data_IF_731142001040
#
_entry.id   IF_731142001040
#
_cell.length_a   1.000
_cell.length_b   1.000
_cell.length_c   1.000
_cell.angle_alpha   90.00
_cell.angle_beta   90.00
_cell.angle_gamma   90.00
#
_symmetry.space_group_name_H-M   'P 1'
#
loop_
_entity.id
_entity.type
_entity.pdbx_description
1 polymer ?
#
# COMPACT_ATOMS: atom_id res chain seq x y z
N UNK A 1 12.63 27.83 -30.66
CA UNK A 1 13.04 26.96 -29.35
C UNK A 1 12.46 25.66 -28.81
N UNK A 2 13.56 24.42 -29.04
CA UNK A 2 13.18 22.69 -29.42
C UNK A 2 13.26 22.41 -27.59
N UNK A 3 12.03 21.75 -28.12
CA UNK A 3 11.32 20.84 -27.27
C UNK A 3 12.30 19.72 -25.99
N UNK A 4 12.62 20.24 -25.43
CA UNK A 4 13.72 19.36 -24.76
C UNK A 4 12.85 18.40 -23.87
N UNK A 5 13.58 17.28 -24.13
CA UNK A 5 13.15 16.14 -23.18
C UNK A 5 13.81 16.01 -21.86
N UNK A 6 13.41 15.63 -20.75
CA UNK A 6 13.82 15.75 -19.84
C UNK A 6 13.69 14.97 -18.33
N UNK A 7 14.51 14.29 -18.11
CA UNK A 7 14.01 13.16 -17.20
C UNK A 7 13.34 13.47 -16.08
N UNK A 8 13.36 12.96 -15.29
CA UNK A 8 12.75 12.79 -13.95
C UNK A 8 13.29 13.64 -12.91
N UNK A 9 14.58 13.11 -13.02
CA UNK A 9 15.73 14.27 -11.83
C UNK A 9 15.73 15.43 -12.58
N UNK A 10 15.80 16.06 -13.97
CA UNK A 10 16.19 17.20 -14.29
C UNK A 10 14.91 17.83 -13.96
N UNK A 11 13.67 16.89 -13.74
CA UNK A 11 12.20 17.35 -13.71
C UNK A 11 12.27 18.08 -11.86
N UNK A 12 12.65 17.10 -11.29
CA UNK A 12 12.79 17.08 -9.95
C UNK A 12 13.50 18.61 -9.45
N UNK A 13 14.89 18.68 -9.68
CA UNK A 13 15.56 19.66 -9.72
C UNK A 13 14.79 21.08 -10.33
N UNK A 14 14.13 21.01 -11.39
CA UNK A 14 13.64 21.89 -12.10
C UNK A 14 12.48 22.72 -10.80
N UNK A 15 11.72 21.54 -10.58
CA UNK A 15 10.63 22.01 -9.63
C UNK A 15 11.28 21.97 -8.16
N UNK A 16 12.04 21.63 -7.65
CA UNK A 16 12.70 21.93 -6.11
C UNK A 16 11.66 20.98 -5.56
N UNK A 17 11.38 19.37 -5.56
CA UNK A 17 10.87 18.47 -5.23
C UNK A 17 12.06 17.05 -5.44
N UNK A 18 11.73 16.39 -4.33
CA UNK A 18 12.07 15.10 -4.48
C UNK A 18 12.17 14.47 -5.63
N UNK A 19 12.68 13.28 -6.80
CA UNK A 19 12.37 12.63 -7.53
C UNK A 19 10.94 11.68 -7.55
N UNK A 20 10.98 10.93 -6.50
CA UNK A 20 9.63 10.33 -5.98
C UNK A 20 8.41 11.30 -6.32
N UNK A 21 8.27 12.42 -5.90
CA UNK A 21 7.20 13.35 -6.20
C UNK A 21 6.89 13.75 -7.47
N UNK A 22 7.79 13.89 -8.31
CA UNK A 22 7.56 14.01 -9.90
C UNK A 22 7.64 12.83 -10.16
N UNK A 23 7.61 11.85 -9.92
CA UNK A 23 7.34 10.48 -10.66
C UNK A 23 6.01 9.75 -10.38
N UNK A 24 5.64 10.36 -8.83
CA UNK A 24 4.55 10.67 -8.23
C UNK A 24 3.40 11.26 -9.14
N UNK A 25 3.48 12.60 -9.80
CA UNK A 25 3.06 13.66 -10.70
C UNK A 25 3.15 12.69 -12.08
N UNK A 26 3.74 11.77 -12.30
CA UNK A 26 3.66 11.25 -14.32
C UNK A 26 2.60 10.46 -13.67
N UNK A 27 2.82 9.63 -12.67
CA UNK A 27 2.14 8.03 -12.65
C UNK A 27 0.68 8.39 -12.30
N UNK A 28 0.04 10.03 -11.64
CA UNK A 28 -1.39 9.80 -11.42
C UNK A 28 -1.63 11.10 -12.57
N UNK A 29 -1.42 10.87 -13.23
CA UNK A 29 -1.26 11.82 -14.59
C UNK A 29 -1.42 13.48 -14.26
N UNK A 30 -1.06 13.97 -13.37
CA UNK A 30 -0.49 15.42 -13.04
C UNK A 30 0.28 15.98 -14.03
N UNK A 31 1.58 15.56 -14.33
CA UNK A 31 2.56 16.00 -15.24
C UNK A 31 2.43 14.49 -16.23
N UNK A 32 2.09 15.24 -17.54
CA UNK A 32 2.13 14.36 -19.32
C UNK A 32 3.81 14.06 -19.10
N UNK A 33 3.75 12.82 -19.54
CA UNK A 33 5.27 11.94 -19.72
C UNK A 33 4.95 11.03 -20.60
N UNK A 34 6.22 10.56 -21.36
CA UNK A 34 5.99 9.60 -22.30
C UNK A 34 7.35 8.71 -21.73
N UNK A 35 7.09 7.13 -22.00
CA UNK A 35 8.45 6.21 -21.91
C UNK A 35 9.02 6.45 -23.03
N UNK A 36 10.69 6.73 -22.89
CA UNK A 36 11.51 6.39 -23.76
C UNK A 36 12.69 5.26 -23.07
N UNK A 37 12.36 3.92 -23.88
CA UNK A 37 13.27 2.95 -23.39
C UNK A 37 14.10 2.28 -22.27
N UNK A 38 14.45 3.67 -21.50
CA UNK A 38 15.16 3.60 -20.42
C UNK A 38 14.34 4.07 -19.10
N UNK A 39 13.27 4.88 -19.47
CA UNK A 39 12.48 5.59 -18.55
C UNK A 39 11.64 6.74 -19.05
N UNK A 40 11.00 7.44 -17.85
CA UNK A 40 9.75 8.71 -18.25
C UNK A 40 10.58 9.73 -18.52
N UNK A 41 10.22 10.30 -19.81
CA UNK A 41 10.64 11.65 -20.16
C UNK A 41 9.60 12.88 -20.05
N UNK A 42 9.75 13.83 -19.98
CA UNK A 42 8.80 14.92 -19.58
C UNK A 42 8.94 16.03 -20.60
N UNK A 43 8.00 16.49 -21.08
CA UNK A 43 8.77 18.26 -21.92
C UNK A 43 8.88 19.22 -21.04
N UNK A 44 9.98 19.89 -21.42
CA UNK A 44 9.91 20.99 -20.77
C UNK A 44 8.90 22.00 -20.79
N UNK A 45 8.17 21.72 -21.79
CA UNK A 45 6.80 23.01 -21.86
C UNK A 45 5.66 22.30 -20.53
N UNK A 46 5.66 20.94 -20.76
CA UNK A 46 4.52 20.49 -19.80
C UNK A 46 4.99 20.70 -18.03
N UNK A 47 6.52 20.77 -18.32
CA UNK A 47 6.76 21.20 -16.39
C UNK A 47 6.38 22.59 -16.38
N UNK A 48 7.02 23.59 -17.28
CA UNK A 48 6.43 25.07 -17.23
C UNK A 48 4.82 25.45 -17.00
N UNK A 49 4.14 24.41 -17.65
CA UNK A 49 2.77 24.40 -17.50
C UNK A 49 2.07 23.66 -16.52
N UNK A 50 3.22 22.94 -15.61
CA UNK A 50 2.38 22.30 -14.07
C UNK A 50 2.95 23.41 -13.41
N UNK A 51 4.20 23.87 -13.48
CA UNK A 51 4.21 24.98 -12.50
C UNK A 51 3.54 26.02 -12.57
N UNK A 52 3.29 26.62 -13.73
CA UNK A 52 2.38 27.98 -13.66
C UNK A 52 0.88 27.37 -13.43
N UNK A 53 0.19 26.27 -13.50
CA UNK A 53 -1.29 25.62 -12.94
C UNK A 53 -0.91 25.35 -11.53
N UNK A 54 0.26 25.02 -11.05
CA UNK A 54 0.60 24.67 -9.82
C UNK A 54 0.16 26.03 -9.15
N UNK A 55 0.26 27.28 -9.28
CA UNK A 55 0.17 28.29 -8.72
C UNK A 55 -1.10 28.93 -9.23
N UNK A 56 -1.96 28.08 -9.71
CA UNK A 56 -3.34 28.31 -9.73
C UNK A 56 -4.22 27.36 -8.57
N UNK A 57 -3.59 27.67 -7.66
CA UNK A 57 -4.03 27.07 -6.45
C UNK A 57 -5.64 26.62 -6.55
N UNK A 58 -6.20 25.57 -6.42
CA UNK A 58 -7.75 25.25 -6.24
C UNK A 58 -7.75 25.91 -4.82
N UNK A 59 -9.02 26.92 -5.04
CA UNK A 59 -9.69 27.82 -4.02
C UNK A 59 -10.49 26.63 -3.45
N UNK A 60 -10.58 26.81 -2.13
CA UNK A 60 -11.55 25.67 -1.00
C UNK A 60 -12.79 26.26 -1.67
N UNK A 61 -14.06 25.15 -2.21
CA UNK A 61 -14.89 25.33 -2.08
C UNK A 61 -15.52 25.31 -1.18
N UNK A 62 -16.18 26.28 -0.56
CA UNK A 62 -16.91 26.92 0.38
C UNK A 62 -18.07 26.09 0.89
N UNK A 63 -18.25 25.32 1.64
CA UNK A 63 -19.55 25.06 2.29
C UNK A 63 -19.60 23.70 2.81
N UNK A 64 -18.63 22.46 3.26
CA UNK A 64 -18.85 21.28 4.27
C UNK A 64 -17.72 21.75 5.08
N UNK A 65 -18.76 21.02 6.15
CA UNK A 65 -17.56 21.25 7.53
C UNK A 65 -16.26 20.66 7.61
N UNK A 66 -15.23 21.28 7.89
CA UNK A 66 -14.02 20.79 7.33
C UNK A 66 -13.41 19.77 7.70
N UNK A 67 -13.48 18.20 7.02
CA UNK A 67 -13.15 17.33 7.71
C UNK A 67 -11.82 17.40 8.64
N UNK A 68 -12.04 16.88 9.66
CA UNK A 68 -10.95 17.07 10.89
C UNK A 68 -9.61 16.21 10.35
N UNK A 69 -8.25 17.06 10.37
CA UNK A 69 -7.06 16.75 10.03
C UNK A 69 -6.52 15.36 10.68
N UNK A 70 -7.49 14.53 10.43
CA UNK A 70 -6.65 12.96 11.29
C UNK A 70 -5.39 12.77 10.49
N UNK A 71 -5.37 12.65 9.21
CA UNK A 71 -4.18 12.06 9.08
C UNK A 71 -3.00 13.48 9.22
N UNK A 72 -2.81 14.42 9.39
CA UNK A 72 -2.14 15.04 9.95
C UNK A 72 -2.06 15.53 11.18
N UNK A 73 -2.77 14.95 12.04
CA UNK A 73 -2.67 14.85 13.43
C UNK A 73 -1.59 13.56 13.74
N UNK A 74 -2.42 12.22 13.20
CA UNK A 74 -1.37 11.42 12.99
C UNK A 74 -0.17 11.47 12.92
N UNK A 75 0.21 11.96 11.38
CA UNK A 75 1.78 12.35 11.24
C UNK A 75 2.58 12.89 12.56
N UNK A 76 2.04 13.82 12.92
CA UNK A 76 2.70 14.43 14.03
C UNK A 76 2.96 13.52 15.38
N UNK A 77 2.01 12.64 15.99
CA UNK A 77 1.80 12.15 16.97
C UNK A 77 2.99 10.89 16.41
N UNK A 78 2.87 10.31 15.07
CA UNK A 78 3.98 9.53 14.94
C UNK A 78 5.36 9.94 14.70
N UNK A 79 5.57 11.16 14.53
CA UNK A 79 7.14 12.16 14.25
C UNK A 79 7.26 12.12 15.70
N UNK A 80 6.42 12.94 16.74
CA UNK A 80 6.77 12.90 17.98
C UNK A 80 7.19 11.77 19.01
N UNK A 81 6.80 10.24 18.24
CA UNK A 81 6.79 8.93 18.79
C UNK A 81 5.78 8.73 20.07
N UNK A 82 4.35 9.31 19.95
CA UNK A 82 3.57 9.26 20.94
C UNK A 82 2.68 8.40 20.85
N UNK A 83 3.25 7.30 21.06
CA UNK A 83 2.48 5.99 20.78
C UNK A 83 0.65 5.80 21.01
N UNK A 84 0.62 5.97 23.14
CA UNK A 84 -0.31 6.62 22.97
C UNK A 84 -1.63 7.37 22.24
N UNK A 85 -0.57 8.34 22.01
CA UNK A 85 -1.60 9.67 21.48
C UNK A 85 -2.11 9.05 20.17
N UNK A 86 -1.72 8.18 19.44
CA UNK A 86 -1.76 7.17 18.30
C UNK A 86 -3.14 6.56 18.36
N UNK A 87 -3.24 5.54 19.42
CA UNK A 87 -3.65 4.51 19.52
C UNK A 87 -5.29 5.76 19.99
N UNK A 88 -4.97 6.64 20.76
CA UNK A 88 -6.38 7.57 21.36
C UNK A 88 -6.74 8.40 19.89
N UNK A 89 -6.18 8.31 19.10
CA UNK A 89 -6.53 9.17 18.27
C UNK A 89 -7.28 8.42 16.75
N UNK A 90 -6.62 6.85 16.61
CA UNK A 90 -8.23 5.91 16.14
C UNK A 90 -8.87 5.88 16.68
N UNK A 91 -9.15 5.34 17.68
CA UNK A 91 -10.02 5.62 19.08
C UNK A 91 -11.65 6.49 18.39
N UNK A 92 -10.47 7.78 18.68
CA UNK A 92 -11.22 9.03 18.23
C UNK A 92 -11.97 8.97 17.22
N UNK A 93 -11.24 8.62 16.03
CA UNK A 93 -11.98 8.40 14.59
C UNK A 93 -12.97 7.31 14.57
N UNK A 94 -12.57 6.09 15.17
CA UNK A 94 -14.21 5.25 15.16
C UNK A 94 -15.27 5.97 15.58
N UNK A 95 -15.01 6.36 16.77
CA UNK A 95 -15.79 6.95 17.71
C UNK A 95 -17.05 8.24 16.91
N UNK A 96 -16.10 8.78 15.90
CA UNK A 96 -16.79 9.83 15.08
C UNK A 96 -17.83 9.23 14.22
N UNK A 97 -17.54 7.82 14.20
CA UNK A 97 -18.62 7.23 13.00
C UNK A 97 -17.85 6.52 11.85
N UNK A 98 -16.75 6.52 11.94
CA UNK A 98 -15.94 6.17 10.53
C UNK A 98 -15.42 4.41 11.32
N UNK A 99 -15.49 3.89 10.12
CA UNK A 99 -14.99 2.53 9.68
C UNK A 99 -13.45 2.37 10.45
N UNK A 100 -13.08 0.88 10.40
CA UNK A 100 -11.54 0.30 10.24
C UNK A 100 -10.80 1.11 8.82
N UNK A 101 -11.87 0.65 8.14
CA UNK A 101 -11.24 1.20 6.58
C UNK A 101 -11.04 2.86 6.65
N UNK A 102 -11.55 3.80 6.83
CA UNK A 102 -11.56 4.75 7.21
C UNK A 102 -10.11 5.13 7.85
N UNK A 103 -9.91 4.61 9.15
CA UNK A 103 -9.18 4.38 10.12
C UNK A 103 -7.69 4.42 9.49
N UNK A 104 -7.80 2.97 8.74
CA UNK A 104 -6.05 2.40 8.25
C UNK A 104 -5.94 3.45 6.84
N UNK A 105 -6.69 3.66 5.84
CA UNK A 105 -6.76 3.93 4.18
C UNK A 105 -6.76 5.17 4.36
N UNK A 106 -7.32 6.16 4.98
CA UNK A 106 -7.27 7.78 4.73
C UNK A 106 -6.61 8.01 6.22
N UNK A 107 -6.24 7.92 6.98
CA UNK A 107 -5.61 8.28 8.67
C UNK A 107 -4.07 7.62 8.26
N UNK A 108 -3.94 6.43 8.88
CA UNK A 108 -2.87 5.95 8.80
C UNK A 108 -1.83 5.96 8.35
N UNK A 109 -2.34 5.18 6.90
CA UNK A 109 -2.06 4.96 5.68
C UNK A 109 -1.11 6.56 4.82
N UNK A 110 -1.66 7.48 4.90
CA UNK A 110 -1.57 8.69 4.26
C UNK A 110 -0.57 9.34 5.10
N UNK A 111 -0.70 8.82 6.38
CA UNK A 111 0.66 9.39 8.11
C UNK A 111 1.85 8.88 7.37
N UNK A 112 2.25 7.67 7.59
CA UNK A 112 2.86 6.84 7.30
C UNK A 112 3.62 6.81 5.88
N UNK A 113 2.50 7.77 4.62
CA UNK A 113 3.40 7.64 3.15
C UNK A 113 4.16 9.14 3.54
N UNK A 114 3.80 10.30 4.25
CA UNK A 114 4.42 10.88 4.08
C UNK A 114 5.40 10.90 5.52
N UNK A 115 5.51 9.86 6.51
CA UNK A 115 6.98 9.58 7.22
C UNK A 115 7.63 9.46 6.35
N UNK A 116 7.91 8.24 4.96
CA UNK A 116 8.47 7.49 4.25
C UNK A 116 9.04 9.16 3.38
N UNK A 117 7.84 10.10 3.12
CA UNK A 117 8.64 10.89 1.88
C UNK A 117 9.26 12.18 2.84
N UNK A 118 9.44 12.11 3.93
CA UNK A 118 10.11 13.15 4.98
C UNK A 118 11.48 12.55 5.12
N UNK A 119 11.79 11.03 5.43
CA UNK A 119 12.82 10.33 5.58
C UNK A 119 13.74 10.39 4.30
N UNK A 120 12.68 10.15 3.19
CA UNK A 120 13.87 10.03 2.08
C UNK A 120 14.25 11.15 1.29
N UNK A 121 13.57 12.75 1.64
CA UNK A 121 14.14 14.58 1.40
C UNK A 121 15.16 14.36 2.20
N UNK A 122 15.45 13.56 3.60
CA UNK A 122 16.35 13.93 4.58
C UNK A 122 16.05 15.01 5.32
N UNK A 123 14.36 15.24 5.49
CA UNK A 123 13.82 16.25 6.44
C UNK A 123 13.78 15.27 8.01
N UNK A 124 13.69 14.20 8.36
CA UNK A 124 13.66 13.08 9.02
C UNK A 124 14.77 12.35 9.35
N UNK A 125 14.94 11.74 10.32
CA UNK A 125 16.00 10.74 10.35
C UNK A 125 15.31 9.60 10.53
N UNK A 126 16.33 8.49 10.13
CA UNK A 126 15.97 6.79 9.84
C UNK A 126 15.40 6.56 10.87
N UNK A 127 15.94 6.86 12.48
CA UNK A 127 15.40 6.53 14.06
C UNK A 127 13.87 6.56 13.77
N UNK A 128 13.12 7.72 13.32
CA UNK A 128 11.71 8.28 13.63
C UNK A 128 11.05 7.68 12.59
N UNK A 129 11.42 7.60 11.39
CA UNK A 129 10.80 6.43 10.40
C UNK A 129 10.26 4.94 10.69
N UNK A 130 11.35 4.36 11.28
CA UNK A 130 11.47 3.37 12.15
C UNK A 130 10.91 2.90 13.37
N UNK A 131 10.86 4.31 13.97
CA UNK A 131 10.12 4.06 15.39
C UNK A 131 8.41 4.76 14.95
N UNK A 132 8.21 5.81 13.87
CA UNK A 132 6.66 5.66 13.28
C UNK A 132 6.69 4.05 13.13
N UNK A 133 7.04 3.88 12.35
CA UNK A 133 6.73 2.13 11.59
C UNK A 133 5.96 1.21 12.87
N UNK A 134 7.27 0.92 13.82
CA UNK A 134 7.03 0.63 15.20
C UNK A 134 5.34 0.63 15.86
N UNK A 135 5.47 1.82 15.54
CA UNK A 135 4.17 2.77 16.86
C UNK A 135 3.22 2.20 16.05
N UNK A 136 2.98 2.12 14.52
CA UNK A 136 2.03 2.33 13.56
C UNK A 136 1.51 1.34 14.05
N UNK A 137 2.49 -0.29 13.71
CA UNK A 137 2.31 -1.92 13.36
C UNK A 137 1.76 -1.85 14.91
N UNK A 138 2.23 -1.79 16.14
CA UNK A 138 1.77 -1.80 17.60
C UNK A 138 0.21 -1.31 17.65
N UNK A 139 -0.13 -0.20 17.03
CA UNK A 139 -1.22 0.30 17.38
C UNK A 139 -2.49 0.00 16.51
N UNK A 140 -2.00 -0.60 15.09
CA UNK A 140 -3.01 -1.45 14.02
C UNK A 140 -3.30 -2.43 15.04
N UNK A 141 -2.65 -3.20 15.67
CA UNK A 141 -2.54 -4.65 15.99
C UNK A 141 -3.85 -4.58 17.53
N UNK A 142 -3.59 -3.36 18.20
CA UNK A 142 -4.67 -2.99 19.41
C UNK A 142 -6.04 -2.72 19.14
N UNK A 143 -6.07 -2.46 17.95
CA UNK A 143 -7.35 -1.78 17.58
C UNK A 143 -7.78 -3.39 16.17
N UNK A 144 -7.34 -3.40 15.61
CA UNK A 144 -7.73 -4.34 14.46
C UNK A 144 -8.15 -5.58 14.70
N UNK A 145 -7.28 -6.47 15.81
CA UNK A 145 -8.54 -7.28 16.84
C UNK A 145 -9.34 -7.20 17.15
N UNK A 146 -9.95 -6.03 17.55
CA UNK A 146 -11.23 -5.79 18.21
C UNK A 146 -12.11 -6.17 17.01
N UNK A 147 -12.25 -5.90 15.61
CA UNK A 147 -12.65 -6.26 14.63
C UNK A 147 -13.07 -7.48 13.82
N UNK A 148 -12.11 -8.29 14.13
CA UNK A 148 -12.08 -9.87 14.08
C UNK A 148 -13.19 -9.86 13.99
N UNK A 149 -13.91 -10.64 13.19
CA UNK A 149 -15.15 -12.06 12.94
C UNK A 149 -15.07 -12.49 13.59
N UNK A 150 -15.60 -13.72 14.98
CA UNK A 150 -15.74 -14.36 15.42
C UNK A 150 -16.59 -15.50 15.01
N UNK A 151 -16.48 -17.01 15.43
CA UNK A 151 -17.68 -18.20 14.48
C UNK A 151 -16.38 -18.81 13.18
N UNK A 152 -17.86 -19.08 12.56
CA UNK A 152 -17.21 -19.81 11.23
C UNK A 152 -17.04 -18.71 10.33
N UNK A 153 -15.66 -19.02 9.75
CA UNK A 153 -14.48 -18.35 8.66
C UNK A 153 -14.83 -19.18 7.40
N UNK A 154 -14.96 -18.04 6.22
CA UNK A 154 -15.71 -18.06 5.03
C UNK A 154 -14.11 -19.20 4.46
N UNK A 155 -13.09 -19.04 4.82
CA UNK A 155 -12.15 -20.14 4.40
C UNK A 155 -10.88 -19.25 5.09
N UNK A 156 -9.86 -19.56 4.42
CA UNK A 156 -7.86 -18.94 5.47
C UNK A 156 -7.70 -18.54 4.13
N UNK A 157 -7.55 -17.07 4.13
CA UNK A 157 -6.44 -16.17 3.15
C UNK A 157 -4.95 -16.01 4.19
N UNK A 158 -3.90 -16.72 3.10
CA UNK A 158 -2.49 -16.34 3.28
C UNK A 158 -1.96 -15.23 3.32
N UNK A 159 -1.68 -14.10 3.65
CA UNK A 159 -0.79 -12.78 3.53
C UNK A 159 0.91 -12.96 3.97
N UNK A 160 1.27 -12.10 2.84
CA UNK A 160 2.96 -12.47 3.15
C UNK A 160 3.67 -11.92 2.19
N UNK A 161 5.06 -11.27 2.20
CA UNK A 161 5.52 -10.12 1.74
C UNK A 161 6.56 -11.27 1.36
N UNK A 162 7.33 -11.29 0.03
CA UNK A 162 8.00 -12.24 -0.64
C UNK A 162 9.82 -11.98 0.12
N UNK A 163 10.74 -12.74 -0.41
CA UNK A 163 11.77 -12.78 0.04
C UNK A 163 12.45 -11.14 -0.54
N UNK A 164 13.34 -10.52 0.35
CA UNK A 164 13.77 -9.16 0.18
C UNK A 164 12.78 -8.15 0.45
N UNK A 165 11.33 -8.32 0.74
CA UNK A 165 10.79 -7.39 1.22
C UNK A 165 10.58 -7.32 3.03
N UNK A 166 10.91 -6.31 3.72
CA UNK A 166 10.40 -6.08 5.04
C UNK A 166 9.13 -5.46 5.40
N UNK A 167 8.46 -4.67 4.40
CA UNK A 167 7.16 -3.74 4.73
C UNK A 167 6.40 -4.34 4.69
N UNK A 168 5.98 -4.91 6.22
CA UNK A 168 4.58 -5.84 6.60
C UNK A 168 3.71 -4.76 7.47
N UNK A 169 3.71 -3.75 7.23
CA UNK A 169 2.77 -2.52 7.47
C UNK A 169 1.34 -3.11 6.13
N UNK A 170 1.79 -2.66 5.37
CA UNK A 170 0.56 -3.02 4.69
C UNK A 170 -0.30 -4.33 4.50
N UNK A 171 0.26 -5.40 4.69
CA UNK A 171 0.23 -6.73 4.81
C UNK A 171 -0.58 -6.75 6.19
N UNK A 172 -0.29 -6.13 7.57
CA UNK A 172 -0.73 -6.34 8.56
C UNK A 172 -2.28 -5.80 7.95
N UNK A 173 -2.32 -4.32 7.74
CA UNK A 173 -3.63 -3.74 7.73
C UNK A 173 -4.40 -4.46 6.74
N UNK A 174 -4.11 -5.08 5.74
CA UNK A 174 -4.70 -5.94 4.79
C UNK A 174 -5.41 -7.02 5.62
N UNK A 175 -4.77 -7.74 6.53
CA UNK A 175 -5.14 -8.79 7.49
C UNK A 175 -6.19 -8.60 8.37
N UNK A 176 -5.92 -7.74 8.77
CA UNK A 176 -7.48 -7.51 9.59
C UNK A 176 -8.57 -6.72 9.08
N UNK A 177 -8.25 -5.86 7.81
CA UNK A 177 -9.33 -5.74 7.14
C UNK A 177 -10.19 -7.13 6.50
N UNK A 178 -9.57 -7.90 6.10
CA UNK A 178 -9.87 -9.42 5.77
C UNK A 178 -10.45 -10.29 6.99
N UNK A 179 -9.61 -10.14 7.60
CA UNK A 179 -10.57 -10.60 8.94
C UNK A 179 -11.82 -10.12 9.66
N UNK A 180 -11.85 -8.75 9.53
CA UNK A 180 -13.36 -7.89 9.43
C UNK A 180 -14.22 -8.47 8.71
N UNK A 181 -14.05 -8.85 7.57
CA UNK A 181 -15.06 -9.13 7.03
C UNK A 181 -15.64 -10.58 6.38
N UNK A 182 -14.99 -12.06 8.34
CA UNK A 182 -15.10 -12.79 8.26
C UNK A 182 -14.54 -13.96 7.32
N UNK A 183 -13.15 -13.61 7.48
CA UNK A 183 -12.02 -14.60 6.57
C UNK A 183 -10.88 -14.75 8.17
N UNK A 184 -10.74 -16.13 7.88
CA UNK A 184 -9.32 -16.84 8.54
C UNK A 184 -8.12 -16.03 7.76
N UNK A 185 -7.53 -15.15 8.86
CA UNK A 185 -5.80 -14.94 8.16
C UNK A 185 -4.44 -15.53 8.92
N UNK A 186 -3.68 -15.60 8.44
CA UNK A 186 -2.39 -16.36 8.37
C UNK A 186 -1.47 -15.75 8.01
N UNK A 187 -1.49 -14.89 8.38
CA UNK A 187 -0.22 -13.49 8.25
C UNK A 187 1.60 -14.41 8.03
N UNK A 188 1.86 -14.22 7.17
CA UNK A 188 3.27 -15.12 7.07
C UNK A 188 4.68 -13.93 7.53
N UNK A 189 4.44 -12.43 7.17
CA UNK A 189 4.70 -11.52 7.56
C UNK A 189 6.22 -11.33 6.55
N UNK A 190 6.66 -10.63 6.45
CA UNK A 190 7.68 -10.54 5.53
C UNK A 190 8.80 -11.15 5.22
N UNK A 191 9.69 -10.88 4.24
CA UNK A 191 10.76 -12.23 3.54
C UNK A 191 10.55 -13.34 3.62
N UNK A 192 9.40 -13.67 3.07
CA UNK A 192 8.77 -14.88 3.06
C UNK A 192 10.08 -15.85 1.72
N UNK A 193 10.34 -16.95 1.93
CA UNK A 193 10.94 -17.59 1.10
C UNK A 193 9.94 -18.41 -0.08
N UNK A 194 9.87 -18.10 -1.50
CA UNK A 194 8.88 -18.99 -2.05
C UNK A 194 8.57 -20.40 -1.75
N UNK A 195 9.35 -21.29 -1.48
CA UNK A 195 9.44 -22.83 -0.73
C UNK A 195 8.22 -22.36 0.71
N UNK A 196 8.14 -21.05 1.22
CA UNK A 196 7.43 -21.46 2.76
C UNK A 196 6.04 -21.15 2.47
N UNK A 197 5.70 -20.03 1.13
CA UNK A 197 4.53 -19.83 0.76
C UNK A 197 3.64 -21.16 -0.07
N UNK A 198 4.74 -21.67 -0.66
CA UNK A 198 3.91 -22.96 -1.39
C UNK A 198 3.67 -23.96 0.00
N UNK A 199 4.57 -24.20 1.00
CA UNK A 199 3.83 -25.19 2.35
C UNK A 199 3.03 -24.41 3.20
N UNK A 200 2.96 -23.36 2.91
CA UNK A 200 1.83 -22.58 3.76
C UNK A 200 0.62 -23.23 3.25
N UNK A 201 0.92 -22.55 1.83
CA UNK A 201 -0.49 -23.13 0.83
C UNK A 201 -1.10 -24.56 0.57
N UNK A 202 -0.35 -25.50 0.88
CA UNK A 202 -1.06 -26.63 1.10
C UNK A 202 -1.02 -27.54 2.77
N UNK A 203 -0.27 -26.93 3.49
CA UNK A 203 -0.24 -27.61 4.95
C UNK A 203 -1.55 -26.91 6.02
N UNK A 204 -2.49 -25.55 5.75
CA UNK A 204 -2.90 -24.84 6.13
C UNK A 204 -4.10 -25.33 5.78
N UNK A 205 -5.40 -25.65 6.84
CA UNK A 205 -6.25 -26.00 6.10
C UNK A 205 -7.37 -24.71 5.15
N UNK A 206 -8.28 -24.91 4.33
CA UNK A 206 -9.44 -24.09 4.05
C UNK A 206 -8.96 -22.73 3.32
N UNK A 207 -7.13 -22.91 2.73
CA UNK A 207 -6.76 -22.06 2.22
C UNK A 207 -7.65 -21.66 0.68
N UNK A 208 -7.91 -20.34 0.58
CA UNK A 208 -8.46 -20.04 -0.98
C UNK A 208 -8.28 -19.39 -1.73
N UNK A 209 -6.73 -17.85 -1.09
CA UNK A 209 -5.97 -17.18 -1.61
C UNK A 209 -5.51 -16.91 -1.00
N UNK A 210 -4.29 -16.37 -1.76
CA UNK A 210 -3.11 -16.01 -1.67
C UNK A 210 -2.51 -14.72 -1.62
N UNK A 211 -2.25 -13.80 -0.48
CA UNK A 211 -2.35 -11.86 -1.30
C UNK A 211 -0.90 -12.13 -0.75
N UNK A 212 0.19 -11.59 -1.77
CA UNK A 212 1.94 -11.03 -1.67
C UNK A 212 1.57 -9.96 -1.83
N UNK A 213 2.42 -8.67 -1.01
CA UNK A 213 2.24 -7.76 -1.20
C UNK A 213 4.03 -7.62 -1.30
N UNK A 214 4.29 -6.20 -2.18
CA UNK A 214 5.61 -5.54 -2.64
C UNK A 214 5.67 -4.33 -2.23
N UNK A 215 6.79 -3.39 -2.00
CA UNK A 215 6.67 -1.83 -2.00
C UNK A 215 8.15 -1.84 -2.97
N UNK A 216 8.73 -2.52 -2.65
CA UNK A 216 10.03 -2.60 -3.78
C UNK A 216 10.33 -3.11 -5.01
N UNK A 217 10.54 -2.64 -6.18
CA UNK A 217 10.56 -3.01 -7.58
C UNK A 217 11.31 -4.73 -7.38
N UNK A 218 12.20 -4.34 -6.50
CA UNK A 218 13.76 -5.46 -6.62
C UNK A 218 13.03 -6.57 -5.92
N UNK A 219 12.18 -7.13 -5.32
CA UNK A 219 11.01 -7.82 -4.66
C UNK A 219 10.47 -8.48 -5.64
N UNK A 220 9.95 -7.70 -6.83
CA UNK A 220 8.72 -8.74 -7.64
C UNK A 220 9.36 -9.84 -8.28
N UNK A 221 10.61 -10.17 -8.71
CA UNK A 221 11.10 -11.59 -8.99
C UNK A 221 10.98 -12.67 -7.94
N UNK A 222 11.25 -12.28 -7.17
CA UNK A 222 10.58 -12.98 -5.28
C UNK A 222 9.20 -13.29 -5.56
N UNK A 223 8.53 -12.37 -5.51
CA UNK A 223 7.04 -12.62 -5.66
C UNK A 223 6.09 -13.60 -7.20
N UNK A 224 7.13 -13.08 -7.87
CA UNK A 224 6.83 -14.30 -9.34
C UNK A 224 7.04 -15.45 -8.79
N UNK A 225 8.21 -15.93 -7.91
CA UNK A 225 8.95 -17.20 -7.74
C UNK A 225 7.55 -17.60 -7.08
N UNK A 226 7.22 -17.01 -5.87
CA UNK A 226 6.18 -17.65 -4.96
C UNK A 226 5.14 -17.51 -5.22
N UNK A 227 4.04 -17.25 -6.91
CA UNK A 227 3.06 -16.93 -7.28
C UNK A 227 3.38 -18.41 -8.14
N UNK A 228 4.67 -18.57 -8.64
CA UNK A 228 4.97 -20.35 -9.62
C UNK A 228 5.05 -21.44 -8.49
N UNK A 229 5.56 -21.34 -7.33
CA UNK A 229 5.86 -22.19 -6.57
C UNK A 229 4.31 -22.71 -5.92
N UNK A 230 3.25 -21.34 -5.27
CA UNK A 230 1.93 -21.60 -4.78
C UNK A 230 1.26 -22.53 -5.66
N UNK A 231 0.97 -21.91 -7.13
CA UNK A 231 0.04 -22.49 -8.12
C UNK A 231 0.25 -23.87 -8.46
N UNK A 232 1.54 -24.37 -8.05
CA UNK A 232 2.51 -25.78 -8.61
C UNK A 232 2.17 -26.55 -7.32
N UNK A 233 2.11 -26.45 -6.67
CA UNK A 233 1.63 -27.09 -5.12
C UNK A 233 0.26 -27.70 -5.32
N UNK A 234 -0.62 -26.10 -5.33
CA UNK A 234 -2.46 -26.00 -5.32
C UNK A 234 -2.63 -27.06 -6.48
N UNK A 235 -2.12 -27.27 -7.56
CA UNK A 235 -2.92 -27.45 -8.81
C UNK A 235 -3.18 -25.90 -9.06
N UNK A 236 -3.08 -25.32 -8.81
CA UNK A 236 -3.61 -23.73 -9.27
C UNK A 236 -5.07 -23.66 -9.04
N UNK A 237 -5.48 -24.59 -7.74
CA UNK A 237 -6.74 -24.24 -7.08
C UNK A 237 -6.89 -22.88 -6.00
N UNK A 238 -5.45 -22.15 -5.88
CA UNK A 238 -5.41 -21.40 -5.04
C UNK A 238 -5.33 -20.10 -5.90
N UNK A 239 -6.07 -19.05 -5.46
CA UNK A 239 -6.03 -17.71 -5.99
C UNK A 239 -4.96 -17.31 -5.61
N UNK A 240 -4.30 -16.62 -6.47
CA UNK A 240 -3.00 -15.44 -6.36
C UNK A 240 -3.43 -13.77 -6.62
N UNK A 241 -3.24 -13.41 -5.10
CA UNK A 241 -3.44 -11.61 -5.74
C UNK A 241 -2.09 -11.34 -5.43
N UNK A 242 -1.53 -10.74 -6.23
CA UNK A 242 -0.06 -9.69 -6.28
C UNK A 242 -0.51 -8.20 -6.25
N UNK A 243 -0.26 -7.50 -4.87
CA UNK A 243 -0.36 -5.99 -4.55
C UNK A 243 1.02 -5.19 -3.71
N UNK A 244 0.24 -4.11 -3.46
CA UNK A 244 1.75 -3.43 -2.99
C UNK A 244 1.94 -2.25 -3.97
N UNK A 245 2.59 -0.79 -3.34
CA UNK A 245 3.41 -0.10 -3.94
C UNK A 245 3.87 -0.48 -5.64
N UNK A 246 4.69 -1.38 -5.29
CA UNK A 246 5.26 -1.92 -6.77
C UNK A 246 4.57 -2.33 -7.73
N UNK A 247 3.57 -3.09 -7.40
CA UNK A 247 2.49 -3.37 -8.31
C UNK A 247 1.55 -2.75 -8.79
N UNK A 248 1.46 -2.28 -10.25
CA UNK A 248 1.22 -0.84 -10.81
C UNK A 248 -0.28 -1.45 -11.26
N UNK A 249 -0.65 -2.52 -11.88
CA UNK A 249 -2.04 -2.39 -12.47
C UNK A 249 -2.45 -3.84 -12.75
N UNK A 250 -3.44 -4.72 -13.10
CA UNK A 250 -3.72 -5.66 -13.20
C UNK A 250 -2.98 -6.80 -14.19
N UNK A 251 -2.54 -5.74 -15.16
CA UNK A 251 -1.48 -6.47 -16.33
C UNK A 251 -0.11 -6.98 -16.21
N UNK A 252 0.03 -5.77 -14.92
CA UNK A 252 1.55 -6.06 -14.10
C UNK A 252 1.47 -7.05 -13.23
N UNK A 253 0.50 -7.33 -12.20
CA UNK A 253 0.19 -8.18 -11.47
C UNK A 253 0.34 -9.99 -12.57
N UNK A 254 -0.46 -10.29 -13.68
CA UNK A 254 -0.78 -10.89 -14.72
C UNK A 254 1.03 -11.48 -14.69
N UNK A 255 1.78 -10.68 -15.40
CA UNK A 255 3.09 -10.58 -16.04
C UNK A 255 3.96 -11.33 -14.71
N UNK A 256 3.21 -10.95 -13.22
CA UNK A 256 3.94 -11.74 -12.08
C UNK A 256 3.79 -13.32 -11.92
N UNK A 257 2.53 -13.46 -12.34
CA UNK A 257 1.85 -14.69 -12.72
C UNK A 257 0.47 -15.15 -11.86
N UNK A 258 -0.13 -13.71 -10.95
CA UNK A 258 -1.15 -13.51 -10.24
C UNK A 258 -2.35 -13.73 -10.58
N UNK A 259 -3.48 -13.75 -10.58
CA UNK A 259 -4.80 -14.29 -10.82
C UNK A 259 -5.03 -12.47 -10.85
N UNK A 260 -4.77 -12.40 -9.70
CA UNK A 260 -5.91 -11.19 -9.34
C UNK A 260 -4.65 -9.69 -9.10
N UNK A 261 -4.95 -8.75 -9.33
CA UNK A 261 -4.42 -7.06 -8.87
C UNK A 261 -4.85 -6.42 -7.55
N UNK A 262 -4.27 -6.79 -6.16
CA UNK A 262 -4.32 -5.67 -4.44
C UNK A 262 -4.44 -4.58 -4.88
N UNK A 263 -4.88 -3.56 -5.49
CA UNK A 263 -4.67 -2.68 -5.94
C UNK A 263 -4.83 -1.41 -4.26
N UNK A 264 -5.73 -1.53 -3.60
CA UNK A 264 -6.74 -1.37 -2.51
C UNK A 264 -7.41 -2.64 -1.90
N UNK A 265 -7.07 -2.56 -0.18
CA UNK A 265 -8.44 -3.42 0.28
C UNK A 265 -9.82 -3.05 -0.29
N UNK A 266 -9.94 -1.96 -0.55
CA UNK A 266 -11.35 -1.82 -0.90
C UNK A 266 -11.41 -2.32 -2.44
N UNK A 267 -10.69 -2.45 -3.35
CA UNK A 267 -11.20 -3.36 -4.47
C UNK A 267 -11.28 -5.07 -4.33
N UNK A 268 -9.46 -5.22 -3.64
CA UNK A 268 -9.51 -6.60 -3.41
C UNK A 268 -10.38 -7.54 -2.81
N UNK A 269 -11.64 -6.78 -1.44
CA UNK A 269 -12.06 -7.52 -0.82
C UNK A 269 -13.32 -7.79 -1.48
N UNK A 270 -13.74 -7.39 -2.21
CA UNK A 270 -15.06 -7.54 -2.86
C UNK A 270 -15.13 -8.65 -4.15
N UNK A 271 -13.58 -8.71 -4.49
CA UNK A 271 -13.45 -9.72 -5.22
C UNK A 271 -12.94 -11.06 -4.57
N UNK A 272 -12.24 -10.59 -3.41
CA UNK A 272 -12.24 -12.17 -2.81
C UNK A 272 -13.67 -12.67 -2.05
N UNK A 273 -14.66 -11.75 -1.63
CA UNK A 273 -15.84 -12.93 -1.52
C UNK A 273 -16.41 -13.14 -2.92
N UNK A 274 -16.23 -12.48 -3.68
CA UNK A 274 -16.87 -13.83 -4.75
C UNK A 274 -16.32 -14.58 -5.41
N UNK A 275 -15.51 -15.09 -4.63
CA UNK A 275 -14.93 -16.28 -4.60
C UNK A 275 -15.11 -17.14 -3.43
N UNK A 276 -15.42 -16.92 -2.26
CA UNK A 276 -16.38 -17.87 -1.24
C UNK A 276 -17.58 -17.99 -1.75
N UNK A 277 -18.39 -17.56 -2.94
CA UNK A 277 -19.56 -18.43 -2.85
C UNK A 277 -19.58 -18.82 -3.87
N UNK A 278 -18.73 -19.41 -4.33
CA UNK A 278 -18.07 -20.39 -5.77
C UNK A 278 -17.58 -21.79 -5.03
N UNK A 279 -17.42 -22.25 -3.73
CA UNK A 279 -17.19 -23.48 -2.83
C UNK A 279 -18.35 -23.55 -2.25
#
# INVERSE_FOLDING_TARGET
MGNKNLTLHEVAEMLGVHYMTVYRYVHEGHLPATKNGHGWVVQASDVRDFRNGANQAVSPVDGGKKAAPWSARMLALLIEGNERGVVKLMESVLRSGNDLYFVYLDVLVPAMKAIGMKWSAGEIDVFIEHRASGIASRSAALIGVRFSKRGVHKGTVLIGSPTGEHHVLGSQLLGDLISMEGWKVDNLGGDVPAESFASAATQISDVVAVCIASTMTESLPAMSKSISKIKKASNSSISCFAGGPAVLSLEHAKKLGADYWAGSPRTLIPVLQQHATRN
#
